data_IF_930152561045
#
_entry.id   IF_930152561045
#
_cell.length_a   1.000
_cell.length_b   1.000
_cell.length_c   1.000
_cell.angle_alpha   90.00
_cell.angle_beta   90.00
_cell.angle_gamma   90.00
#
_symmetry.space_group_name_H-M   'P 1'
#
loop_
_entity.id
_entity.type
_entity.pdbx_description
1 polymer ?
#
# COMPACT_ATOMS: atom_id res chain seq x y z
N UNK A 1 9.41 1.27 -28.38
CA UNK A 1 8.88 1.06 -29.43
C UNK A 1 7.51 1.93 -28.93
N UNK A 2 6.50 2.74 -29.78
CA UNK A 2 5.21 2.91 -29.52
C UNK A 2 4.66 2.21 -30.00
N UNK A 3 3.98 1.24 -29.14
CA UNK A 3 2.97 0.41 -28.85
C UNK A 3 1.75 0.85 -29.26
N UNK A 4 1.13 0.15 -30.53
CA UNK A 4 0.42 0.81 -31.33
C UNK A 4 -1.26 0.26 -30.08
N UNK A 5 -1.18 -0.97 -29.27
CA UNK A 5 -2.11 -1.56 -28.59
C UNK A 5 -2.48 0.49 -27.47
N UNK A 6 -1.63 0.99 -27.12
CA UNK A 6 -1.94 2.06 -26.33
C UNK A 6 -2.90 3.31 -26.79
N UNK A 7 -2.79 3.74 -27.90
CA UNK A 7 -3.43 4.77 -28.34
C UNK A 7 -4.72 4.47 -27.96
N UNK A 8 -6.18 3.65 -27.51
CA UNK A 8 -7.08 3.81 -27.17
C UNK A 8 -7.50 4.25 -25.95
N UNK A 9 -6.53 4.09 -25.12
CA UNK A 9 -6.20 4.26 -23.85
C UNK A 9 -6.00 5.98 -23.65
N UNK A 10 -5.06 6.49 -24.62
CA UNK A 10 -5.04 8.11 -24.70
C UNK A 10 -5.87 8.84 -25.36
N UNK A 11 -6.63 7.97 -26.05
CA UNK A 11 -7.98 9.17 -26.51
C UNK A 11 -9.00 8.71 -25.56
N UNK A 12 -9.47 7.80 -24.83
CA UNK A 12 -10.13 7.61 -23.36
C UNK A 12 -9.35 8.78 -22.53
N UNK A 13 -8.46 8.51 -22.61
CA UNK A 13 -8.04 9.56 -21.34
C UNK A 13 -8.37 11.29 -22.03
N UNK A 14 -7.98 12.06 -23.16
CA UNK A 14 -8.75 12.92 -23.98
C UNK A 14 -9.76 12.98 -23.10
N UNK A 15 -10.57 12.42 -24.17
CA UNK A 15 -12.10 12.87 -24.31
C UNK A 15 -13.37 12.79 -23.05
N UNK A 16 -12.38 12.21 -21.64
CA UNK A 16 -12.80 11.99 -20.50
C UNK A 16 -12.60 13.21 -20.22
N UNK A 17 -11.52 13.92 -20.22
CA UNK A 17 -10.77 14.96 -19.40
C UNK A 17 -11.59 16.26 -20.41
N UNK A 18 -11.40 16.45 -21.58
CA UNK A 18 -12.11 17.31 -22.47
C UNK A 18 -13.78 17.99 -21.87
N UNK A 19 -14.17 16.25 -21.83
CA UNK A 19 -15.33 16.94 -21.54
C UNK A 19 -16.41 17.05 -20.12
N UNK A 20 -14.95 16.70 -18.84
CA UNK A 20 -15.08 17.38 -17.86
C UNK A 20 -14.71 18.50 -17.49
N UNK A 21 -15.48 19.55 -17.19
CA UNK A 21 -14.98 20.80 -17.12
C UNK A 21 -15.59 20.88 -15.64
N UNK A 22 -15.35 21.28 -14.42
CA UNK A 22 -15.79 21.10 -13.13
C UNK A 22 -15.81 23.08 -12.93
N UNK A 23 -16.65 23.56 -12.74
CA UNK A 23 -17.11 25.25 -12.32
C UNK A 23 -16.57 25.27 -10.76
N UNK A 24 -15.65 26.13 -10.55
CA UNK A 24 -14.77 26.38 -8.78
C UNK A 24 -16.73 26.76 -8.44
N UNK A 25 -16.60 25.35 -7.27
CA UNK A 25 -17.57 25.61 -6.69
C UNK A 25 -17.19 25.00 -5.09
N UNK A 26 -16.86 25.91 -3.64
CA UNK A 26 -16.54 25.85 -2.64
C UNK A 26 -17.19 24.73 -1.99
N UNK A 27 -18.15 24.63 -2.46
CA UNK A 27 -19.02 24.00 -1.61
C UNK A 27 -19.66 22.21 -1.70
N UNK A 28 -18.51 22.18 -2.89
CA UNK A 28 -18.92 20.61 -3.70
C UNK A 28 -18.27 19.93 -2.59
N UNK A 29 -16.69 20.32 -2.14
CA UNK A 29 -16.52 19.48 -0.67
C UNK A 29 -17.34 19.10 0.21
N UNK A 30 -18.10 20.10 0.61
CA UNK A 30 -18.93 19.93 1.72
C UNK A 30 -20.36 18.72 1.31
N UNK A 31 -20.28 18.78 -0.23
CA UNK A 31 -21.49 17.87 -0.88
C UNK A 31 -20.91 16.96 -0.82
N UNK A 32 -19.56 16.82 -1.10
CA UNK A 32 -18.88 15.25 -1.48
C UNK A 32 -18.83 14.65 0.08
N UNK A 33 -18.34 15.81 1.36
CA UNK A 33 -18.18 15.38 2.64
C UNK A 33 -19.65 14.28 3.07
N UNK A 34 -20.80 15.08 2.75
CA UNK A 34 -22.12 15.01 3.33
C UNK A 34 -22.19 13.38 2.23
N UNK A 35 -21.90 13.05 1.29
CA UNK A 35 -22.43 12.01 0.56
C UNK A 35 -21.85 10.64 1.02
N UNK A 36 -20.43 11.36 1.37
CA UNK A 36 -19.48 10.17 1.93
C UNK A 36 -20.10 9.27 3.24
N UNK A 37 -20.55 10.61 4.55
CA UNK A 37 -20.99 10.09 5.17
C UNK A 37 -22.27 9.75 4.91
N UNK A 38 -23.11 9.99 4.38
CA UNK A 38 -24.34 9.64 3.91
C UNK A 38 -24.53 7.98 3.74
N UNK A 39 -23.36 7.78 2.87
CA UNK A 39 -22.91 6.35 1.96
C UNK A 39 -22.78 5.42 3.36
N UNK A 40 -21.32 6.07 4.51
CA UNK A 40 -20.77 5.22 5.64
C UNK A 40 -22.13 4.97 6.46
N UNK A 41 -23.06 5.98 6.83
CA UNK A 41 -24.11 5.87 7.58
C UNK A 41 -25.27 4.78 6.92
N UNK A 42 -25.62 4.51 5.52
CA UNK A 42 -26.15 3.84 4.94
C UNK A 42 -25.97 2.37 4.89
N UNK A 43 -24.50 2.72 5.07
CA UNK A 43 -23.92 0.67 5.41
C UNK A 43 -24.21 0.45 6.60
N UNK A 44 -24.06 1.46 7.34
CA UNK A 44 -23.93 1.24 8.94
C UNK A 44 -25.27 0.73 9.37
N UNK A 45 -26.52 1.29 8.69
CA UNK A 45 -27.94 1.12 8.93
C UNK A 45 -28.50 -0.14 8.80
N UNK A 46 -28.22 -0.67 7.08
CA UNK A 46 -27.97 -1.79 6.68
C UNK A 46 -27.51 -2.96 7.61
N UNK A 47 -26.40 -3.00 8.19
CA UNK A 47 -25.59 -3.95 8.75
C UNK A 47 -26.63 -3.95 10.31
N UNK A 48 -27.18 -2.89 10.68
CA UNK A 48 -27.68 -2.69 12.24
C UNK A 48 -28.64 -3.27 12.14
N UNK A 49 -29.73 -2.93 11.00
CA UNK A 49 -31.64 -3.50 10.38
C UNK A 49 -31.02 -5.08 10.62
N UNK A 50 -29.63 -5.67 9.93
CA UNK A 50 -29.52 -6.92 9.95
C UNK A 50 -29.49 -7.74 11.04
N UNK A 51 -28.68 -7.24 11.95
CA UNK A 51 -28.62 -7.72 13.62
C UNK A 51 -29.80 -7.48 14.22
N UNK A 52 -30.56 -6.15 13.93
CA UNK A 52 -31.53 -6.44 14.66
C UNK A 52 -32.54 -7.65 14.31
N UNK A 53 -33.36 -7.72 12.84
CA UNK A 53 -33.99 -8.74 11.98
C UNK A 53 -33.52 -10.15 12.61
N UNK A 54 -32.09 -10.37 12.75
CA UNK A 54 -31.56 -12.01 13.06
C UNK A 54 -31.54 -11.89 14.61
N UNK A 55 -31.18 -11.19 15.37
CA UNK A 55 -31.87 -11.11 17.14
C UNK A 55 -33.26 -11.31 17.24
N UNK A 56 -34.12 -10.21 16.67
CA UNK A 56 -35.62 -10.71 16.45
C UNK A 56 -35.94 -12.03 15.99
N UNK A 57 -35.49 -12.52 15.21
CA UNK A 57 -35.47 -14.29 14.56
C UNK A 57 -34.88 -15.23 15.58
N UNK A 58 -33.92 -14.74 16.47
CA UNK A 58 -33.27 -15.66 17.26
C UNK A 58 -34.18 -15.84 18.71
N UNK A 59 -34.44 -14.63 19.23
CA UNK A 59 -35.70 -14.55 19.84
C UNK A 59 -36.63 -15.18 20.02
N UNK A 60 -37.46 -14.91 18.87
CA UNK A 60 -38.47 -15.92 18.67
C UNK A 60 -38.75 -17.10 18.76
N UNK A 61 -37.44 -17.63 18.13
CA UNK A 61 -36.80 -18.98 18.26
C UNK A 61 -37.14 -19.65 19.71
N UNK A 62 -36.19 -18.73 20.39
CA UNK A 62 -36.12 -19.30 21.69
C UNK A 62 -37.65 -19.34 22.68
N UNK A 63 -38.17 -18.22 22.46
CA UNK A 63 -39.28 -18.04 22.92
C UNK A 63 -40.69 -19.03 22.25
N UNK A 64 -40.11 -19.98 21.52
CA UNK A 64 -41.38 -20.96 20.93
C UNK A 64 -40.76 -22.37 21.14
N UNK A 65 -39.66 -22.60 21.27
CA UNK A 65 -39.56 -24.27 22.12
C UNK A 65 -40.47 -24.22 23.51
N UNK A 66 -41.15 -25.34 23.19
CA UNK A 66 -42.39 -26.22 23.93
C UNK A 66 -41.90 -26.39 25.21
N UNK A 67 -41.69 -25.86 26.41
CA UNK A 67 -41.52 -26.36 27.76
C UNK A 67 -42.17 -28.01 28.16
N UNK A 68 -41.76 -28.90 27.43
CA UNK A 68 -42.43 -30.12 28.16
C UNK A 68 -42.11 -30.35 29.34
N UNK A 69 -42.94 -30.84 30.01
CA UNK A 69 -43.59 -30.97 31.71
C UNK A 69 -42.48 -31.71 32.12
N UNK A 70 -41.11 -31.82 32.79
CA UNK A 70 -40.74 -32.66 33.65
C UNK A 70 -41.37 -32.33 35.05
N UNK A 71 -42.19 -33.46 35.35
CA UNK A 71 -42.82 -33.63 37.06
C UNK A 71 -42.25 -34.22 37.82
N UNK A 72 -41.82 -33.59 39.17
CA UNK A 72 -41.25 -33.66 40.42
C UNK A 72 -42.01 -35.15 40.97
N UNK A 73 -41.44 -36.37 41.21
CA UNK A 73 -42.00 -36.91 42.03
C UNK A 73 -40.63 -37.66 43.16
N UNK A 74 -41.02 -37.09 44.46
CA UNK A 74 -40.52 -37.68 45.71
C UNK A 74 -40.84 -38.78 46.31
N UNK A 75 -40.47 -40.10 46.93
CA UNK A 75 -40.20 -40.50 47.30
C UNK A 75 -39.56 -41.39 48.33
N UNK A 76 -39.47 -41.31 49.98
CA UNK A 76 -38.59 -41.66 50.87
C UNK A 76 -38.92 -43.04 50.87
N UNK A 77 -38.40 -44.84 51.01
CA UNK A 77 -38.68 -44.89 51.89
C UNK A 77 -37.41 -45.84 53.10
N UNK A 78 -36.93 -45.95 53.96
CA UNK A 78 -35.76 -46.70 54.60
C UNK A 78 -35.86 -48.07 55.29
N UNK A 79 -34.89 -48.76 54.87
CA UNK A 79 -34.09 -49.66 55.92
C UNK A 79 -33.25 -50.52 55.55
N UNK A 80 -32.19 -50.77 56.24
CA UNK A 80 -31.29 -51.59 57.31
C UNK A 80 -31.07 -52.92 56.44
N UNK A 81 -29.27 -53.09 55.74
CA UNK A 81 -28.87 -54.02 56.95
C UNK A 81 -26.99 -54.18 56.65
N UNK A 82 -26.35 -54.52 57.79
CA UNK A 82 -25.44 -54.75 57.48
C UNK A 82 -25.20 -55.86 58.37
N UNK A 83 -23.46 -57.28 58.58
CA UNK A 83 -22.66 -56.76 58.23
C UNK A 83 -21.82 -58.25 58.03
N UNK A 84 -20.27 -58.30 57.52
CA UNK A 84 -19.42 -59.02 57.33
C UNK A 84 -18.49 -58.61 56.67
N UNK A 85 -17.13 -58.38 56.82
CA UNK A 85 -15.73 -59.12 57.96
C UNK A 85 -15.86 -60.52 57.25
N UNK A 86 -14.16 -60.83 57.23
CA UNK A 86 -12.97 -60.81 57.52
C UNK A 86 -12.14 -60.69 56.47
N UNK A 87 -10.65 -60.62 56.60
CA UNK A 87 -9.35 -60.08 56.59
C UNK A 87 -8.12 -60.22 56.37
N UNK A 88 -7.46 -59.89 56.37
CA UNK A 88 -5.88 -59.75 55.50
C UNK A 88 -5.78 -59.81 54.22
N UNK A 89 -4.30 -59.97 53.96
CA UNK A 89 -2.86 -59.69 54.00
C UNK A 89 -1.89 -59.22 53.26
N UNK A 90 -0.59 -58.86 53.68
CA UNK A 90 0.51 -58.26 52.53
C UNK A 90 2.02 -58.87 52.10
N UNK A 91 2.25 -58.72 51.55
CA UNK A 91 3.71 -58.90 50.91
C UNK A 91 4.73 -57.46 50.29
N UNK A 92 5.69 -57.22 50.06
CA UNK A 92 6.78 -57.10 49.65
C UNK A 92 6.67 -56.14 48.81
N UNK A 93 8.28 -55.54 48.32
CA UNK A 93 9.02 -54.80 47.13
C UNK A 93 10.43 -55.22 47.09
N UNK A 94 10.61 -55.87 46.01
CA UNK A 94 12.16 -54.99 45.35
C UNK A 94 11.74 -54.37 43.63
N UNK A 95 12.91 -53.45 43.57
CA UNK A 95 13.34 -52.74 42.40
C UNK A 95 14.35 -53.74 41.96
N UNK A 96 14.04 -53.61 40.17
CA UNK A 96 15.56 -52.81 39.40
C UNK A 96 16.00 -52.23 39.48
N UNK A 97 17.45 -51.40 38.58
CA UNK A 97 17.50 -49.89 38.25
C UNK A 97 18.76 -50.34 37.18
N UNK A 98 19.17 -49.39 36.17
CA UNK A 98 20.69 -49.27 35.69
C UNK A 98 20.34 -49.70 33.92
N UNK A 99 20.48 -49.22 33.37
CA UNK A 99 21.67 -47.27 32.74
C UNK A 99 21.75 -47.34 31.69
N UNK A 100 22.17 -46.53 31.27
CA UNK A 100 22.77 -45.85 29.83
C UNK A 100 24.45 -46.16 29.96
N UNK A 101 24.98 -46.24 28.84
CA UNK A 101 25.43 -45.42 27.85
C UNK A 101 25.73 -45.59 26.33
N UNK A 102 25.85 -44.45 25.78
CA UNK A 102 27.12 -44.58 25.06
C UNK A 102 27.30 -45.24 23.27
N UNK A 103 28.42 -45.43 22.27
CA UNK A 103 29.10 -44.09 21.78
C UNK A 103 29.31 -44.03 20.10
N UNK A 104 30.21 -43.40 19.95
CA UNK A 104 30.93 -43.18 18.59
C UNK A 104 29.76 -43.07 17.07
N UNK A 105 30.70 -42.78 15.85
CA UNK A 105 31.58 -41.71 15.77
C UNK A 105 32.26 -41.53 14.56
N UNK A 106 32.65 -40.24 14.13
CA UNK A 106 32.99 -39.29 13.10
C UNK A 106 33.09 -40.09 11.76
N UNK A 107 32.89 -39.90 10.49
CA UNK A 107 34.22 -39.33 9.57
C UNK A 107 34.03 -38.15 9.08
N UNK A 108 35.35 -37.30 8.06
CA UNK A 108 35.37 -36.80 7.46
C UNK A 108 35.42 -36.85 6.17
N UNK A 109 35.11 -36.20 5.09
CA UNK A 109 36.22 -36.00 3.85
C UNK A 109 35.82 -34.45 3.47
N UNK A 110 37.04 -33.85 2.86
CA UNK A 110 37.28 -32.17 2.11
C UNK A 110 38.01 -32.62 1.28
N UNK A 111 37.72 -32.14 -0.12
CA UNK A 111 38.65 -31.52 -0.98
C UNK A 111 38.78 -29.78 -1.17
N UNK A 112 39.74 -29.52 -0.66
CA UNK A 112 40.32 -28.31 -1.53
C UNK A 112 41.57 -28.43 -2.48
N UNK A 113 41.23 -27.47 -3.63
CA UNK A 113 42.29 -27.29 -4.96
C UNK A 113 41.01 -26.84 -6.11
N UNK A 114 41.41 -25.40 -6.71
CA UNK A 114 42.74 -24.77 -6.57
C UNK A 114 42.56 -23.74 -6.85
N UNK A 115 43.73 -23.11 -7.33
CA UNK A 115 43.96 -21.66 -7.99
C UNK A 115 44.47 -21.78 -9.57
N UNK A 116 43.34 -21.08 -10.67
CA UNK A 116 44.92 -20.81 -11.69
C UNK A 116 43.98 -19.77 -12.56
N UNK A 117 44.21 -18.01 -12.53
CA UNK A 117 44.73 -17.88 -13.88
C UNK A 117 46.00 -18.26 -14.03
N UNK A 118 45.90 -18.16 -15.57
CA UNK A 118 46.57 -16.51 -16.31
C UNK A 118 46.11 -16.35 -17.48
N UNK A 119 45.68 -15.04 -17.96
CA UNK A 119 45.89 -14.45 -19.22
C UNK A 119 46.54 -14.74 -20.29
N UNK A 120 45.57 -14.48 -21.77
CA UNK A 120 46.39 -13.60 -22.56
C UNK A 120 45.84 -14.07 -23.86
N UNK A 121 45.92 -12.53 -24.66
CA UNK A 121 45.45 -12.69 -26.06
C UNK A 121 44.07 -13.65 -26.69
N UNK A 122 43.80 -13.31 -27.91
CA UNK A 122 44.32 -12.47 -29.40
C UNK A 122 43.31 -12.08 -29.84
N UNK A 123 43.65 -10.58 -30.84
CA UNK A 123 43.18 -10.14 -31.61
C UNK A 123 42.33 -11.04 -32.80
N UNK A 124 41.22 -10.08 -33.12
CA UNK A 124 40.21 -9.83 -34.27
C UNK A 124 40.30 -11.10 -35.18
N UNK A 125 39.10 -11.10 -36.17
CA UNK A 125 38.73 -11.75 -37.41
C UNK A 125 37.42 -10.82 -37.77
N UNK A 126 37.71 -10.29 -39.33
CA UNK A 126 36.06 -9.70 -39.85
C UNK A 126 35.35 -10.60 -40.23
N UNK A 127 34.14 -9.56 -40.39
CA UNK A 127 32.47 -10.37 -40.64
C UNK A 127 32.29 -9.72 -42.31
N UNK A 128 32.08 -10.80 -43.05
CA UNK A 128 31.89 -10.58 -44.38
C UNK A 128 30.01 -9.96 -44.94
N UNK A 129 30.39 -9.39 -46.21
CA UNK A 129 28.96 -8.89 -46.50
C UNK A 129 28.27 -9.91 -47.51
N UNK A 130 27.01 -10.21 -47.10
CA UNK A 130 26.16 -11.00 -48.08
C UNK A 130 25.14 -10.10 -48.71
N UNK A 131 24.54 -9.91 -49.62
CA UNK A 131 23.69 -9.33 -50.15
C UNK A 131 22.45 -9.88 -50.37
N UNK A 132 21.45 -9.73 -50.19
CA UNK A 132 20.14 -9.99 -51.18
C UNK A 132 19.06 -9.11 -51.80
N UNK A 133 18.50 -9.00 -52.36
CA UNK A 133 17.77 -8.34 -53.83
C UNK A 133 17.18 -7.12 -53.37
N UNK A 134 16.87 -6.17 -53.94
CA UNK A 134 15.93 -4.85 -53.93
C UNK A 134 14.82 -5.11 -55.31
N UNK A 135 13.43 -5.10 -54.50
CA UNK A 135 12.14 -5.56 -55.21
C UNK A 135 11.38 -4.71 -55.53
N UNK A 136 11.65 -3.54 -56.19
CA UNK A 136 10.59 -2.15 -56.56
C UNK A 136 10.08 -2.51 -57.14
N UNK A 137 8.20 -2.01 -56.57
CA UNK A 137 7.48 -2.06 -57.58
C UNK A 137 6.30 -0.64 -57.20
N UNK A 138 6.42 0.11 -58.97
CA UNK A 138 5.36 1.41 -58.55
C UNK A 138 4.19 1.65 -57.97
N UNK A 139 3.78 2.53 -57.25
CA UNK A 139 2.83 2.70 -57.01
C UNK A 139 2.45 4.58 -57.44
N UNK A 140 1.83 4.58 -58.71
CA UNK A 140 1.66 5.50 -59.31
C UNK A 140 -0.22 5.54 -59.25
N UNK A 141 -0.71 6.89 -58.71
CA UNK A 141 -2.46 6.50 -59.20
C UNK A 141 -3.68 5.84 -58.82
N UNK A 142 -3.87 5.55 -57.54
CA UNK A 142 -5.25 5.55 -57.44
C UNK A 142 -5.46 6.40 -56.38
N UNK A 143 -6.57 7.62 -56.80
CA UNK A 143 -7.69 7.84 -56.22
C UNK A 143 -8.83 7.36 -56.13
N UNK A 144 -8.75 7.73 -54.43
CA UNK A 144 -10.05 6.89 -54.09
C UNK A 144 -10.88 8.05 -53.89
N UNK A 145 -12.24 8.02 -54.06
CA UNK A 145 -13.59 8.88 -54.01
C UNK A 145 -13.84 8.11 -52.44
N UNK A 146 -14.50 9.37 -51.81
CA UNK A 146 -14.61 9.73 -50.23
C UNK A 146 -16.29 8.91 -50.39
N UNK A 147 -16.47 7.57 -50.16
CA UNK A 147 -17.37 6.96 -49.79
C UNK A 147 -18.11 7.03 -48.40
N UNK A 148 -19.68 7.12 -48.41
CA UNK A 148 -20.26 7.80 -47.07
C UNK A 148 -20.24 6.43 -46.48
N UNK A 149 -19.51 5.59 -46.42
CA UNK A 149 -19.24 4.46 -45.28
C UNK A 149 -18.49 4.71 -44.02
N UNK A 150 -17.56 5.12 -44.36
CA UNK A 150 -16.15 5.34 -43.50
C UNK A 150 -17.00 6.24 -42.01
N UNK A 151 -17.99 6.98 -42.49
CA UNK A 151 -18.11 7.66 -41.42
C UNK A 151 -19.67 6.91 -39.96
N UNK A 152 -19.67 5.37 -40.26
CA UNK A 152 -20.46 4.07 -39.96
C UNK A 152 -19.51 3.50 -39.17
N UNK A 153 -18.33 3.33 -39.47
CA UNK A 153 -17.80 2.36 -38.71
C UNK A 153 -16.57 2.88 -38.17
N UNK A 154 -16.89 3.89 -36.83
CA UNK A 154 -16.13 4.46 -36.24
C UNK A 154 -17.13 3.99 -34.85
N UNK A 155 -17.37 2.76 -34.56
CA UNK A 155 -17.77 2.00 -33.46
C UNK A 155 -16.53 1.58 -32.72
N UNK A 156 -15.68 2.50 -31.75
CA UNK A 156 -14.85 2.11 -30.65
C UNK A 156 -15.00 0.65 -30.41
N UNK A 157 -13.65 -0.40 -30.54
CA UNK A 157 -13.80 -1.61 -29.98
C UNK A 157 -13.76 -1.46 -28.47
N UNK A 158 -14.67 -2.04 -27.62
CA UNK A 158 -14.20 -1.50 -26.33
C UNK A 158 -13.10 -2.22 -25.85
N UNK A 159 -12.12 -0.95 -25.87
CA UNK A 159 -10.85 -1.37 -24.70
C UNK A 159 -10.96 -2.11 -23.52
N UNK A 160 -10.33 -3.13 -23.91
CA UNK A 160 -10.24 -4.14 -22.40
C UNK A 160 -9.26 -3.85 -21.92
N UNK A 161 -9.88 -2.55 -20.34
CA UNK A 161 -8.92 -1.92 -19.77
C UNK A 161 -8.35 -3.24 -18.72
N UNK A 162 -7.27 -3.49 -18.43
CA UNK A 162 -6.96 -4.49 -16.96
C UNK A 162 -7.79 -3.58 -15.79
N UNK A 163 -8.09 -4.64 -14.98
CA UNK A 163 -8.57 -4.83 -13.70
C UNK A 163 -7.99 -3.39 -13.08
N UNK A 164 -6.27 -3.15 -13.21
CA UNK A 164 -5.60 -1.79 -12.45
C UNK A 164 -5.82 -0.90 -13.12
N UNK A 165 -5.98 -0.25 -14.49
CA UNK A 165 -6.68 0.26 -15.34
C UNK A 165 -8.47 0.94 -15.24
N UNK A 166 -9.04 -0.53 -14.66
CA UNK A 166 -10.43 -0.22 -13.96
C UNK A 166 -10.40 0.13 -13.09
N UNK A 167 -10.22 0.04 -11.88
CA UNK A 167 -9.78 0.67 -11.02
C UNK A 167 -9.59 1.80 -10.46
N UNK A 168 -8.90 2.09 -11.00
CA UNK A 168 -8.03 3.77 -11.51
C UNK A 168 -8.95 4.10 -11.88
N UNK A 169 -9.91 4.02 -13.01
CA UNK A 169 -10.58 4.58 -13.78
C UNK A 169 -12.24 4.62 -13.32
N UNK A 170 -12.30 4.01 -12.19
CA UNK A 170 -13.91 4.05 -11.54
C UNK A 170 -13.39 4.89 -10.38
N UNK A 171 -12.28 4.76 -9.26
CA UNK A 171 -12.00 5.46 -8.62
C UNK A 171 -11.90 7.15 -9.08
N UNK A 172 -11.17 7.42 -10.50
CA UNK A 172 -11.04 9.09 -10.98
C UNK A 172 -12.57 9.46 -11.45
N UNK A 173 -13.59 8.75 -11.58
CA UNK A 173 -15.04 9.02 -12.70
C UNK A 173 -15.89 9.45 -11.73
N UNK A 174 -15.94 8.29 -10.47
CA UNK A 174 -16.60 8.24 -9.04
C UNK A 174 -16.76 9.22 -8.36
N UNK A 175 -15.30 9.52 -7.93
CA UNK A 175 -14.50 9.94 -6.64
C UNK A 175 -14.82 9.12 -5.46
N UNK A 176 -15.00 8.55 -5.53
CA UNK A 176 -15.27 6.99 -4.06
C UNK A 176 -13.55 6.05 -3.85
N UNK A 177 -12.93 6.92 -3.44
CA UNK A 177 -11.63 6.63 -3.25
C UNK A 177 -11.32 5.84 -1.62
N UNK A 178 -12.77 5.50 -1.42
CA UNK A 178 -13.31 4.53 0.29
C UNK A 178 -13.25 5.44 1.20
N UNK A 179 -12.74 5.33 2.52
CA UNK A 179 -12.85 5.97 3.89
C UNK A 179 -11.68 6.30 4.43
N UNK A 180 -10.22 6.07 3.72
CA UNK A 180 -9.19 6.63 4.19
C UNK A 180 -9.41 7.74 3.06
N UNK A 181 -8.13 8.78 3.87
CA UNK A 181 -8.05 10.21 2.49
C UNK A 181 -6.55 10.77 2.85
N UNK A 182 -5.74 10.02 3.17
CA UNK A 182 -4.78 10.41 3.96
C UNK A 182 -3.80 11.67 3.10
N UNK A 183 -3.76 10.51 1.59
CA UNK A 183 -2.47 11.23 0.55
C UNK A 183 -2.74 12.92 0.43
N UNK A 184 -4.20 13.26 0.05
CA UNK A 184 -5.44 14.57 -0.06
C UNK A 184 -5.40 15.25 1.03
N UNK A 185 -5.58 14.42 1.93
CA UNK A 185 -5.63 15.44 3.59
C UNK A 185 -4.15 15.82 4.14
N UNK A 186 -3.54 15.27 3.97
CA UNK A 186 -1.77 15.81 4.25
C UNK A 186 -1.69 16.51 3.47
N UNK A 187 -1.44 16.41 1.89
CA UNK A 187 -1.52 17.71 1.10
C UNK A 187 -1.98 19.11 1.48
N UNK A 188 -3.39 18.68 1.59
CA UNK A 188 -3.91 19.78 1.90
C UNK A 188 -3.97 20.85 2.70
N UNK A 189 -3.60 20.15 3.87
CA UNK A 189 -3.50 20.81 4.93
C UNK A 189 -1.73 21.13 5.03
N UNK A 190 -1.07 20.68 4.31
CA UNK A 190 0.66 21.03 4.93
C UNK A 190 1.20 21.34 3.66
N UNK A 191 0.84 21.68 2.82
CA UNK A 191 1.85 22.38 1.30
C UNK A 191 2.36 23.56 1.71
N UNK A 192 1.84 24.37 1.98
CA UNK A 192 2.27 25.66 2.08
C UNK A 192 3.44 25.61 2.93
N UNK A 193 4.17 24.46 4.10
CA UNK A 193 5.11 24.70 4.58
C UNK A 193 6.29 23.75 3.68
N UNK A 194 5.88 23.23 2.51
CA UNK A 194 6.62 22.53 1.51
C UNK A 194 6.49 23.40 0.35
N UNK A 195 6.77 24.74 0.61
CA UNK A 195 7.18 25.58 -1.02
C UNK A 195 8.18 24.78 -2.01
N UNK A 196 8.11 24.52 -3.09
CA UNK A 196 8.50 24.59 -4.04
C UNK A 196 9.28 22.33 -3.74
N UNK A 197 8.45 22.14 -3.64
CA UNK A 197 8.40 20.57 -3.44
C UNK A 197 8.31 19.34 -4.94
N UNK A 198 8.64 18.17 -4.70
CA UNK A 198 8.08 17.39 -5.84
C UNK A 198 7.35 16.02 -4.99
N UNK A 199 6.20 15.70 -5.70
CA UNK A 199 5.75 14.92 -4.88
C UNK A 199 5.96 13.56 -5.46
N UNK A 200 6.89 12.24 -4.57
CA UNK A 200 7.51 10.93 -5.02
C UNK A 200 6.45 10.07 -4.40
N UNK A 201 5.28 9.36 -5.07
CA UNK A 201 4.15 8.31 -5.03
C UNK A 201 4.76 7.33 -5.33
N UNK A 202 4.37 6.29 -4.64
CA UNK A 202 4.38 4.85 -4.52
C UNK A 202 3.09 4.31 -5.22
N UNK A 203 3.28 3.55 -6.24
CA UNK A 203 2.07 2.69 -7.22
C UNK A 203 2.04 1.58 -7.70
N UNK A 204 2.45 0.70 -6.32
CA UNK A 204 2.08 -0.29 -6.09
C UNK A 204 0.28 -0.65 -6.14
N UNK A 205 -0.02 -1.45 -6.10
CA UNK A 205 -1.57 -2.24 -6.31
C UNK A 205 -2.63 -1.60 -5.07
N UNK A 206 -1.71 -1.60 -3.61
CA UNK A 206 -2.29 -1.66 -2.99
C UNK A 206 -2.54 0.32 -2.27
N UNK A 207 -1.67 1.21 -3.15
CA UNK A 207 -1.55 2.41 -2.95
C UNK A 207 -2.31 3.42 -4.02
N UNK A 208 -3.24 2.21 -5.34
CA UNK A 208 -4.02 2.85 -6.03
C UNK A 208 -5.00 3.81 -5.44
N UNK A 209 -5.90 4.00 -4.15
CA UNK A 209 -7.05 4.61 -3.73
C UNK A 209 -6.01 5.85 -2.96
N UNK A 210 -5.14 5.83 -2.68
CA UNK A 210 -4.64 6.83 -2.32
C UNK A 210 -4.04 7.73 -3.47
N UNK A 211 -3.08 7.07 -4.27
CA UNK A 211 -2.50 7.76 -5.82
C UNK A 211 -3.64 8.48 -6.57
N UNK A 212 -4.72 8.08 -6.75
CA UNK A 212 -6.22 8.85 -7.21
C UNK A 212 -6.77 9.41 -6.47
N UNK A 213 -6.48 9.75 -5.36
CA UNK A 213 -6.68 10.99 -4.38
C UNK A 213 -5.47 11.91 -4.87
N UNK A 214 -4.63 11.54 -4.35
CA UNK A 214 -3.34 12.42 -5.27
C UNK A 214 -3.56 13.57 -6.78
N UNK A 215 -4.36 12.12 -7.98
CA UNK A 215 -4.44 13.14 -8.79
C UNK A 215 -5.85 13.87 -9.15
N UNK A 216 -6.42 13.34 -8.02
CA UNK A 216 -8.14 14.48 -7.55
C UNK A 216 -7.47 15.39 -6.92
N UNK A 217 -6.23 15.78 -6.18
CA UNK A 217 -5.79 16.61 -5.66
C UNK A 217 -5.27 17.40 -6.29
N UNK A 218 -4.02 16.69 -7.27
CA UNK A 218 -3.46 17.34 -8.59
C UNK A 218 -4.39 18.13 -9.19
N UNK A 219 -5.73 17.58 -9.75
CA UNK A 219 -7.02 18.07 -10.49
C UNK A 219 -7.49 19.55 -10.06
N UNK A 220 -6.83 20.04 -8.58
CA UNK A 220 -7.32 20.99 -8.28
C UNK A 220 -6.05 22.13 -8.12
N UNK A 221 -5.14 21.64 -7.66
CA UNK A 221 -3.88 22.07 -7.65
C UNK A 221 -3.11 22.19 -8.35
N UNK A 222 -3.53 22.18 -9.74
CA UNK A 222 -2.65 22.05 -11.25
C UNK A 222 -1.83 23.36 -11.62
N UNK A 223 -2.06 24.57 -10.89
CA UNK A 223 -2.02 25.69 -10.90
C UNK A 223 -0.81 26.17 -9.50
N UNK A 224 -0.53 25.22 -9.04
CA UNK A 224 0.19 25.43 -7.54
C UNK A 224 1.52 25.55 -7.70
N UNK A 225 2.47 26.98 -7.70
CA UNK A 225 3.75 26.85 -8.11
C UNK A 225 4.57 26.54 -6.80
N UNK A 226 4.03 25.51 -5.69
CA UNK A 226 4.63 25.13 -4.90
C UNK A 226 5.06 23.90 -5.17
N UNK A 227 4.14 23.45 -6.36
CA UNK A 227 4.70 21.78 -7.06
C UNK A 227 5.84 22.02 -7.73
N UNK A 228 6.52 21.38 -7.97
CA UNK A 228 7.89 21.11 -9.32
C UNK A 228 7.25 20.12 -10.30
N UNK A 229 6.75 19.31 -9.67
CA UNK A 229 6.08 18.02 -10.37
C UNK A 229 6.37 16.71 -10.14
N UNK A 230 5.87 15.57 -10.18
CA UNK A 230 5.25 14.17 -9.36
C UNK A 230 6.46 13.02 -10.32
N UNK A 231 6.70 11.90 -9.11
CA UNK A 231 7.69 11.14 -9.83
C UNK A 231 6.55 9.53 -8.91
N UNK A 232 6.38 8.85 -10.13
CA UNK A 232 5.72 7.11 -9.15
C UNK A 232 6.49 6.55 -9.83
N UNK A 233 6.89 5.22 -8.30
CA UNK A 233 7.67 4.19 -8.71
C UNK A 233 6.67 3.26 -8.02
N UNK A 234 7.38 2.20 -8.48
CA UNK A 234 6.26 0.40 -8.59
C UNK A 234 6.53 -0.47 -8.40
N UNK A 235 7.97 -0.41 -7.95
CA UNK A 235 8.87 -1.14 -7.46
C UNK A 235 9.23 -2.07 -8.75
N UNK A 236 9.03 -2.20 -9.63
CA UNK A 236 9.72 -2.60 -10.70
C UNK A 236 10.73 -2.19 -12.07
N UNK A 237 11.21 -3.02 -12.17
CA UNK A 237 12.65 -2.26 -13.63
C UNK A 237 11.61 -2.32 -14.87
N UNK A 238 12.65 -1.60 -15.55
CA UNK A 238 12.34 -1.50 -17.32
C UNK A 238 11.40 -2.36 -17.72
N UNK A 239 11.53 -3.82 -17.45
CA UNK A 239 11.04 -4.90 -17.72
C UNK A 239 9.58 -4.95 -16.76
N UNK A 240 9.19 -4.73 -16.17
CA UNK A 240 8.30 -4.48 -15.54
C UNK A 240 8.36 -5.87 -14.17
N UNK A 241 9.87 -6.17 -13.78
CA UNK A 241 10.05 -7.54 -13.12
C UNK A 241 10.88 -6.61 -11.89
N UNK A 242 10.16 -7.31 -10.62
CA UNK A 242 10.00 -6.46 -9.27
C UNK A 242 11.90 -6.14 -8.89
N UNK A 243 12.11 -5.34 -8.18
CA UNK A 243 13.54 -5.01 -8.09
C UNK A 243 14.36 -5.64 -6.70
N UNK A 244 15.79 -5.55 -6.97
CA UNK A 244 16.28 -6.56 -5.96
C UNK A 244 17.32 -5.67 -5.49
N UNK A 245 17.70 -6.21 -4.23
CA UNK A 245 19.28 -5.74 -4.00
C UNK A 245 20.43 -6.06 -4.70
N UNK A 246 21.35 -5.25 -5.55
CA UNK A 246 22.06 -5.57 -6.56
C UNK A 246 21.87 -6.12 -8.10
N UNK A 247 20.32 -5.72 -7.78
CA UNK A 247 19.74 -6.04 -9.49
C UNK A 247 19.56 -4.69 -10.22
N UNK A 248 18.61 -4.80 -11.42
CA UNK A 248 18.56 -3.60 -12.14
C UNK A 248 17.81 -2.72 -11.16
N UNK A 249 18.18 -1.00 -11.56
CA UNK A 249 17.35 0.25 -10.92
C UNK A 249 15.82 0.04 -11.41
N UNK A 250 14.94 0.24 -10.75
CA UNK A 250 14.00 0.63 -11.16
C UNK A 250 13.15 1.59 -12.10
N UNK A 251 11.94 1.28 -12.45
CA UNK A 251 11.61 2.62 -13.49
C UNK A 251 10.82 3.47 -13.03
N UNK A 252 11.33 4.69 -12.75
CA UNK A 252 10.91 6.14 -12.08
C UNK A 252 10.24 6.87 -13.53
N UNK A 253 8.87 7.06 -13.02
CA UNK A 253 7.98 7.44 -14.26
C UNK A 253 7.90 9.17 -13.75
N UNK A 254 7.92 9.84 -14.24
CA UNK A 254 7.70 11.53 -13.65
C UNK A 254 7.30 12.45 -15.18
N UNK A 255 6.63 13.49 -14.20
CA UNK A 255 6.30 14.60 -15.11
C UNK A 255 6.86 15.53 -14.70
N UNK A 256 6.94 16.90 -15.29
CA UNK A 256 7.35 18.33 -14.75
C UNK A 256 5.95 18.96 -15.33
N UNK A 257 5.07 18.23 -16.32
CA UNK A 257 3.63 19.08 -16.20
C UNK A 257 2.77 19.07 -15.11
N UNK A 258 2.23 19.79 -14.35
CA UNK A 258 1.22 19.97 -13.36
C UNK A 258 0.11 19.65 -13.50
N UNK A 259 -0.42 19.51 -15.34
CA UNK A 259 -1.22 19.27 -15.93
C UNK A 259 -2.27 17.81 -15.86
N UNK A 260 -3.47 17.65 -15.33
CA UNK A 260 -3.77 16.39 -15.29
C UNK A 260 -3.93 15.93 -17.02
N UNK A 261 -3.97 16.07 -17.89
CA UNK A 261 -4.18 15.35 -19.06
C UNK A 261 -2.97 14.96 -19.34
N UNK A 262 -1.76 15.23 -18.69
CA UNK A 262 0.06 15.12 -19.37
C UNK A 262 0.36 14.06 -17.97
N UNK A 263 -0.22 14.28 -16.69
CA UNK A 263 0.22 13.25 -15.20
C UNK A 263 -0.53 12.08 -15.43
N UNK A 264 -2.00 11.87 -16.68
CA UNK A 264 -2.83 11.20 -16.53
C UNK A 264 -1.79 9.77 -17.03
N UNK A 265 -1.46 9.91 -18.42
CA UNK A 265 -0.99 8.90 -19.48
C UNK A 265 0.29 8.44 -18.85
N UNK A 266 1.42 9.33 -17.78
CA UNK A 266 2.36 8.97 -16.91
C UNK A 266 1.59 7.94 -15.46
N UNK A 267 0.85 8.09 -15.14
CA UNK A 267 -0.04 7.25 -13.84
C UNK A 267 -0.36 5.86 -14.23
N UNK A 268 -1.24 6.21 -15.63
CA UNK A 268 -1.43 4.67 -16.27
C UNK A 268 0.15 3.77 -16.96
N UNK A 269 0.92 4.59 -17.56
CA UNK A 269 1.92 3.68 -17.60
C UNK A 269 2.53 3.13 -16.44
N UNK A 270 2.88 3.59 -15.74
CA UNK A 270 3.82 3.51 -14.08
C UNK A 270 2.47 2.12 -13.54
N UNK A 271 1.29 2.69 -13.64
CA UNK A 271 0.43 1.40 -12.84
C UNK A 271 0.71 0.02 -13.54
N UNK A 272 0.79 0.02 -15.35
CA UNK A 272 1.06 -0.81 -15.75
C UNK A 272 2.29 -1.89 -15.65
N UNK A 273 3.36 -0.96 -15.37
CA UNK A 273 4.70 -1.53 -15.13
C UNK A 273 4.82 -2.25 -13.70
N UNK A 274 3.87 -2.08 -12.49
CA UNK A 274 3.46 -2.59 -11.85
C UNK A 274 2.56 -4.38 -11.67
N UNK A 275 2.25 -4.21 -12.68
CA UNK A 275 1.46 -5.50 -12.92
C UNK A 275 2.17 -7.14 -12.38
N UNK A 276 3.22 -7.10 -12.61
CA UNK A 276 3.96 -8.15 -11.73
C UNK A 276 4.62 -8.28 -10.47
N UNK A 277 4.74 -7.27 -9.92
CA UNK A 277 5.16 -7.00 -8.63
C UNK A 277 4.25 -8.00 -7.66
N UNK A 278 5.73 -8.52 -6.81
CA UNK A 278 4.92 -9.75 -6.14
C UNK A 278 6.08 -9.65 -4.41
N UNK A 279 6.64 -8.15 -4.86
CA UNK A 279 7.49 -7.90 -3.32
C UNK A 279 6.61 -6.99 -2.47
N UNK A 280 6.39 -7.45 -1.22
CA UNK A 280 5.87 -6.31 0.25
C UNK A 280 7.13 -5.10 0.15
N UNK A 281 8.13 -4.84 -0.08
CA UNK A 281 8.98 -4.41 0.23
C UNK A 281 9.55 -3.48 -1.15
N UNK A 282 9.51 -1.80 -0.94
CA UNK A 282 9.92 -1.00 -2.15
C UNK A 282 10.94 -0.23 -2.04
N UNK A 283 11.01 0.67 -3.18
CA UNK A 283 12.43 1.00 -3.25
C UNK A 283 12.41 2.88 -3.65
N UNK A 284 11.66 3.12 -2.28
CA UNK A 284 11.35 4.38 -1.83
C UNK A 284 12.73 5.52 -1.97
N UNK A 285 13.96 5.11 -1.55
CA UNK A 285 15.08 5.99 -1.62
C UNK A 285 15.40 6.36 -2.67
N UNK A 286 15.02 5.33 -3.70
CA UNK A 286 16.03 5.31 -5.17
C UNK A 286 15.26 6.74 -5.88
N UNK A 287 13.49 6.12 -5.55
CA UNK A 287 12.93 6.76 -6.02
C UNK A 287 13.22 8.38 -5.55
N UNK A 288 13.57 8.89 -4.34
CA UNK A 288 13.62 9.92 -3.75
C UNK A 288 15.15 10.97 -4.45
N UNK A 289 15.79 9.76 -4.71
CA UNK A 289 17.45 10.36 -5.42
C UNK A 289 17.01 10.48 -7.13
N UNK A 290 15.88 9.85 -7.92
CA UNK A 290 15.56 10.14 -8.48
C UNK A 290 14.74 11.93 -8.75
N UNK A 291 14.21 11.84 -7.53
CA UNK A 291 13.18 12.89 -7.94
C UNK A 291 14.38 14.33 -7.18
N UNK A 292 15.30 13.80 -6.61
CA UNK A 292 16.44 14.90 -6.78
C UNK A 292 17.42 15.41 -7.73
N UNK A 293 17.37 14.27 -8.77
CA UNK A 293 18.56 14.61 -10.10
C UNK A 293 17.55 15.34 -10.92
N UNK A 294 16.11 14.66 -11.04
CA UNK A 294 15.18 15.45 -12.39
C UNK A 294 14.65 16.95 -11.81
N UNK A 295 14.63 17.01 -10.38
CA UNK A 295 14.29 18.58 -9.82
C UNK A 295 15.45 19.41 -9.32
N UNK A 296 16.17 19.51 -10.09
CA UNK A 296 17.79 20.40 -8.96
C UNK A 296 17.54 21.31 -7.86
N UNK A 297 16.35 22.31 -8.37
CA UNK A 297 16.10 23.09 -7.86
C UNK A 297 14.47 23.53 -6.77
N UNK A 298 14.22 21.99 -6.90
CA UNK A 298 13.03 21.91 -5.57
C UNK A 298 13.63 21.78 -4.58
N UNK A 299 13.00 22.66 -3.15
CA UNK A 299 13.76 22.34 -1.76
C UNK A 299 13.15 21.66 -1.23
N UNK A 300 12.49 20.22 -1.33
CA UNK A 300 11.51 19.65 -0.56
C UNK A 300 10.90 18.60 -1.50
N UNK A 301 10.95 16.89 -0.77
CA UNK A 301 10.94 15.97 -1.10
C UNK A 301 9.19 15.37 0.20
N UNK A 302 8.25 14.88 -0.75
CA UNK A 302 6.28 14.94 -0.07
C UNK A 302 6.94 13.30 -0.83
N UNK A 303 7.34 12.40 0.04
CA UNK A 303 7.15 11.23 -0.13
C UNK A 303 5.61 10.41 0.26
N UNK A 304 4.83 9.67 -0.40
CA UNK A 304 3.81 8.76 -0.32
C UNK A 304 3.88 7.59 -0.38
N UNK A 305 3.80 7.03 0.64
CA UNK A 305 4.27 5.70 0.21
C UNK A 305 2.82 4.54 1.53
N UNK A 306 2.77 3.32 1.29
CA UNK A 306 2.25 2.50 2.04
C UNK A 306 2.53 2.17 3.22
N UNK A 307 1.48 2.53 4.59
CA UNK A 307 2.56 1.92 5.63
C UNK A 307 2.60 0.59 6.47
N UNK A 308 2.53 -0.40 5.27
CA UNK A 308 2.51 -1.92 5.74
C UNK A 308 3.80 -2.17 5.04
N UNK A 309 4.06 -1.57 3.96
CA UNK A 309 5.63 -2.03 2.63
C UNK A 309 6.75 -1.69 4.00
N UNK A 310 7.41 -2.35 3.50
CA UNK A 310 9.12 -2.22 3.91
C UNK A 310 10.56 -1.43 3.51
N UNK A 311 10.50 -0.33 3.26
CA UNK A 311 12.09 0.33 2.16
C UNK A 311 12.50 -0.98 2.61
N UNK A 312 13.14 -1.26 1.02
CA UNK A 312 14.37 -2.40 1.04
C UNK A 312 15.74 -1.56 0.76
N UNK A 313 16.14 -0.02 0.18
CA UNK A 313 16.92 0.26 -0.37
C UNK A 313 17.77 1.58 0.44
N UNK A 314 17.13 1.48 2.12
CA UNK A 314 17.57 1.94 3.20
C UNK A 314 19.53 2.67 3.24
N UNK A 315 20.32 1.52 2.92
CA UNK A 315 21.39 1.89 2.89
C UNK A 315 22.26 3.29 1.64
N UNK A 316 21.07 3.66 0.67
CA UNK A 316 20.88 4.93 0.07
C UNK A 316 20.65 6.06 0.60
N UNK A 317 20.06 5.98 1.72
CA UNK A 317 19.35 7.28 2.70
C UNK A 317 20.44 8.27 2.73
N UNK A 318 22.15 7.85 3.11
CA UNK A 318 22.63 9.16 3.29
C UNK A 318 22.77 10.05 2.07
N UNK A 319 22.41 9.30 0.78
CA UNK A 319 23.01 10.84 -0.52
C UNK A 319 21.13 11.24 -0.70
N UNK A 320 20.45 11.13 0.36
CA UNK A 320 19.27 12.55 0.15
C UNK A 320 19.53 13.08 1.14
N UNK A 321 19.59 14.73 0.41
CA UNK A 321 19.84 15.69 0.35
C UNK A 321 18.87 16.31 1.36
N UNK A 322 17.70 16.84 0.18
CA UNK A 322 16.50 17.51 0.67
C UNK A 322 15.72 17.12 1.71
N UNK A 323 14.97 17.79 2.48
CA UNK A 323 14.13 17.38 3.49
C UNK A 323 12.60 16.40 2.67
N UNK A 324 12.74 15.63 3.27
CA UNK A 324 11.40 14.26 2.37
C UNK A 324 10.43 14.34 4.06
N UNK A 325 9.04 14.72 3.62
CA UNK A 325 7.84 14.57 4.10
C UNK A 325 7.30 13.25 3.88
N UNK A 326 7.05 12.43 4.47
CA UNK A 326 6.29 11.32 4.45
C UNK A 326 5.23 11.16 4.79
N UNK A 327 4.50 11.04 4.31
CA UNK A 327 2.64 10.69 4.25
C UNK A 327 2.80 9.03 4.25
N UNK A 328 2.21 8.85 5.01
CA UNK A 328 2.10 7.28 5.02
C UNK A 328 0.38 6.72 5.25
N UNK A 329 0.11 6.50 4.09
CA UNK A 329 -0.89 5.86 3.82
C UNK A 329 -1.56 4.43 4.36
N UNK A 330 -2.88 4.21 4.77
CA UNK A 330 -3.04 3.13 5.38
C UNK A 330 -2.48 2.67 7.06
N UNK A 331 -3.22 1.31 7.59
CA UNK A 331 -2.73 0.93 8.96
C UNK A 331 -1.51 0.38 8.91
N UNK A 332 -0.69 -0.02 9.93
CA UNK A 332 0.17 -1.40 9.89
C UNK A 332 -0.29 -2.54 10.02
N UNK A 333 -1.31 -3.41 9.18
CA UNK A 333 -2.11 -4.39 8.94
C UNK A 333 -2.36 -4.96 10.12
N UNK A 334 -2.74 -5.97 10.43
CA UNK A 334 -3.06 -6.64 11.64
C UNK A 334 -2.08 -6.29 13.03
N UNK A 335 -0.81 -5.88 12.46
CA UNK A 335 -0.17 -5.73 13.59
C UNK A 335 -0.24 -4.77 14.12
N UNK A 336 -0.56 -4.01 15.19
CA UNK A 336 -0.75 -2.65 16.20
C UNK A 336 0.04 -2.57 17.51
N UNK A 337 1.49 -3.20 17.27
CA UNK A 337 2.44 -3.02 18.52
C UNK A 337 3.50 -1.72 17.69
N UNK A 338 3.40 -1.53 16.33
CA UNK A 338 3.98 -0.52 15.91
C UNK A 338 2.63 0.70 15.54
N UNK A 339 3.07 2.11 15.35
CA UNK A 339 2.63 2.87 14.54
C UNK A 339 2.41 3.12 13.07
N UNK A 340 3.79 2.67 12.99
CA UNK A 340 4.08 2.76 11.52
C UNK A 340 5.85 1.92 11.01
N UNK A 341 5.62 1.65 9.79
CA UNK A 341 7.19 0.82 9.71
C UNK A 341 8.37 2.11 9.66
N UNK A 342 9.36 1.28 10.95
CA UNK A 342 10.07 2.05 11.25
C UNK A 342 10.95 2.90 10.29
N UNK A 343 11.46 2.60 8.87
CA UNK A 343 12.31 2.87 8.07
C UNK A 343 12.22 4.79 7.43
N UNK A 344 10.50 4.65 7.23
CA UNK A 344 9.69 5.88 7.07
C UNK A 344 10.25 7.29 8.49
N UNK A 345 10.28 7.27 9.69
CA UNK A 345 10.42 8.23 10.75
C UNK A 345 11.73 8.36 10.31
N UNK A 346 12.59 7.14 10.15
CA UNK A 346 14.00 7.49 10.01
C UNK A 346 14.66 8.03 9.03
N UNK A 347 13.74 7.92 7.73
CA UNK A 347 13.88 8.72 6.22
C UNK A 347 13.87 10.49 6.45
N UNK A 348 12.46 10.55 7.15
CA UNK A 348 11.47 11.95 7.69
C UNK A 348 13.01 12.59 9.22
N UNK A 349 13.61 11.47 9.78
CA UNK A 349 14.04 12.10 10.84
C UNK A 349 15.69 12.39 10.22
N UNK A 350 16.05 11.78 9.97
CA UNK A 350 17.87 12.10 8.86
C UNK A 350 17.63 12.81 8.12
N UNK A 351 16.64 13.51 7.16
CA UNK A 351 16.42 14.29 6.21
C UNK A 351 16.11 15.86 6.81
N UNK A 352 15.93 15.52 8.22
CA UNK A 352 15.22 16.91 8.42
C UNK A 352 13.35 17.52 7.92
N UNK A 353 12.95 16.23 7.37
CA UNK A 353 11.71 16.52 6.90
C UNK A 353 10.67 16.10 8.19
N UNK A 354 9.66 15.67 7.96
CA UNK A 354 8.24 15.57 9.09
C UNK A 354 7.54 13.94 8.54
N UNK A 355 6.97 13.37 9.36
CA UNK A 355 6.09 12.19 8.78
C UNK A 355 4.54 12.49 9.35
N UNK A 356 3.59 12.27 7.95
CA UNK A 356 2.22 12.20 8.48
C UNK A 356 0.92 11.27 7.82
N UNK A 357 0.41 11.15 9.00
CA UNK A 357 -0.77 9.74 8.52
C UNK A 357 -2.46 10.94 8.30
N UNK A 358 -3.43 10.09 8.47
CA UNK A 358 -4.85 10.78 7.84
C UNK A 358 -5.59 11.81 8.93
N UNK A 359 -4.56 11.96 10.22
CA UNK A 359 -4.81 13.07 11.37
C UNK A 359 -4.20 13.63 11.97
N UNK A 360 -2.72 13.23 11.91
CA UNK A 360 -1.53 13.64 12.62
C UNK A 360 -0.28 14.27 11.79
N UNK A 361 0.23 15.37 12.13
CA UNK A 361 1.70 15.45 11.58
C UNK A 361 2.78 15.84 12.54
N UNK A 362 3.97 15.15 12.64
CA UNK A 362 5.01 14.64 13.28
C UNK A 362 5.82 15.42 12.79
N UNK A 363 6.83 16.12 13.31
CA UNK A 363 8.34 16.58 13.41
C UNK A 363 9.06 15.94 13.97
N UNK A 364 9.68 15.51 13.50
CA UNK A 364 10.91 14.40 14.71
C UNK A 364 11.88 15.10 15.35
N UNK A 365 12.19 16.32 15.59
CA UNK A 365 12.79 17.18 16.21
C UNK A 365 11.91 17.67 17.29
N UNK A 366 10.90 17.59 17.27
CA UNK A 366 10.02 18.43 18.12
C UNK A 366 8.82 17.31 18.85
N UNK A 367 9.12 16.03 18.87
CA UNK A 367 8.53 14.88 19.69
C UNK A 367 8.80 15.55 21.26
N UNK A 368 8.00 14.91 21.78
CA UNK A 368 7.85 15.18 23.49
C UNK A 368 7.13 13.83 24.01
N UNK A 369 7.11 13.61 25.45
CA UNK A 369 6.16 12.49 26.17
C UNK A 369 5.17 13.08 26.39
N UNK A 370 4.31 14.54 26.17
CA UNK A 370 2.95 14.92 25.26
C UNK A 370 2.55 14.07 23.83
N UNK A 371 3.80 13.84 23.09
CA UNK A 371 2.97 13.61 21.73
C UNK A 371 2.24 12.18 21.07
N UNK A 372 1.38 12.64 20.68
CA UNK A 372 0.40 11.11 20.80
C UNK A 372 0.39 11.57 18.67
N UNK A 373 -0.26 10.55 18.68
CA UNK A 373 -0.71 10.38 16.85
C UNK A 373 -1.41 8.95 16.91
N UNK A 374 -2.59 9.15 15.74
CA UNK A 374 -4.09 8.03 15.59
C UNK A 374 -3.28 7.80 13.94
N UNK A 375 -3.30 6.08 14.18
CA UNK A 375 -3.34 5.49 13.05
C UNK A 375 -4.39 4.58 12.91
N UNK A 376 -5.23 4.60 11.31
CA UNK A 376 -6.73 3.74 11.91
C UNK A 376 -7.56 4.25 12.97
N UNK A 377 -8.11 3.23 13.41
CA UNK A 377 -8.65 3.17 15.21
C UNK A 377 -7.33 3.10 16.63
N UNK A 378 -6.51 3.24 16.11
CA UNK A 378 -5.24 2.81 17.47
C UNK A 378 -4.54 4.07 17.80
N UNK A 379 -4.61 4.64 18.59
CA UNK A 379 -4.04 5.96 19.57
C UNK A 379 -2.77 5.20 20.41
N UNK A 380 -1.21 6.27 19.71
CA UNK A 380 -0.37 6.14 20.34
C UNK A 380 0.30 7.11 21.17
N UNK A 381 1.26 6.68 21.88
CA UNK A 381 2.09 7.78 22.43
C UNK A 381 3.38 7.75 22.34
N UNK A 382 4.36 8.88 21.89
CA UNK A 382 5.58 8.56 21.88
C UNK A 382 6.37 8.60 23.34
N UNK A 383 7.28 7.44 23.22
CA UNK A 383 8.12 7.21 24.15
C UNK A 383 9.79 7.79 24.32
N UNK A 384 10.10 9.01 24.27
CA UNK A 384 11.32 9.42 24.53
C UNK A 384 12.49 8.61 24.49
N UNK A 385 12.75 7.82 25.79
CA UNK A 385 13.25 6.96 26.29
C UNK A 385 13.73 5.81 25.15
N UNK A 386 12.97 5.32 24.05
CA UNK A 386 12.73 4.43 23.32
C UNK A 386 12.55 5.16 21.26
N UNK A 387 12.74 6.14 21.50
CA UNK A 387 12.19 6.88 20.04
C UNK A 387 11.43 6.12 19.38
N UNK A 388 10.28 5.55 20.07
CA UNK A 388 9.30 4.46 19.85
C UNK A 388 7.89 5.57 19.81
N UNK A 389 6.60 5.25 19.01
CA UNK A 389 5.54 5.04 19.21
C UNK A 389 4.97 3.83 20.02
N UNK A 390 4.47 3.89 21.21
CA UNK A 390 3.70 2.13 21.42
C UNK A 390 2.01 3.19 21.55
N UNK A 391 1.70 1.87 21.10
CA UNK A 391 -0.17 1.48 21.34
C UNK A 391 -0.54 2.10 22.93
N UNK A 392 -1.58 2.53 22.74
CA UNK A 392 -2.58 2.80 24.12
C UNK A 392 -3.85 2.56 24.20
N UNK A 393 -4.33 2.14 25.22
CA UNK A 393 -5.78 1.12 25.66
C UNK A 393 -6.83 2.29 25.72
N UNK A 394 -6.65 3.67 24.82
CA UNK A 394 -7.72 4.30 24.91
C UNK A 394 -8.34 4.55 23.63
N UNK A 395 -9.50 4.56 23.41
CA UNK A 395 -10.43 4.66 22.27
C UNK A 395 -10.51 6.49 21.31
N UNK A 396 -9.97 7.20 22.00
CA UNK A 396 -10.09 8.18 21.82
C UNK A 396 -8.41 9.21 22.19
N UNK A 397 -8.15 10.25 21.73
CA UNK A 397 -6.35 10.95 21.66
C UNK A 397 -6.67 10.91 23.18
N UNK A 398 -5.49 10.52 23.70
CA UNK A 398 -4.97 10.21 24.87
C UNK A 398 -4.45 11.53 25.58
N UNK A 399 -4.71 12.22 26.72
CA UNK A 399 -4.49 13.78 26.97
C UNK A 399 -4.01 13.55 28.20
N UNK A 400 -2.66 14.29 28.76
CA UNK A 400 -1.56 14.51 29.55
C UNK A 400 -2.04 15.48 30.61
N UNK A 401 -2.95 14.57 31.46
CA UNK A 401 -3.39 15.31 32.76
C UNK A 401 -2.92 15.68 33.75
N UNK A 402 -2.29 17.00 34.04
CA UNK A 402 -1.33 16.98 35.12
C UNK A 402 0.54 16.91 34.71
N UNK A 403 0.62 17.02 33.92
CA UNK A 403 1.76 16.08 33.13
C UNK A 403 2.38 14.71 33.46
N UNK A 404 1.68 13.93 34.38
CA UNK A 404 1.69 12.39 34.77
C UNK A 404 0.78 11.72 34.58
N UNK A 405 -0.55 11.96 34.43
CA UNK A 405 -1.59 11.19 34.77
C UNK A 405 -2.25 11.13 32.98
N UNK A 406 -2.95 10.28 32.36
CA UNK A 406 -3.34 10.09 30.90
C UNK A 406 -4.99 9.90 31.02
N UNK A 407 -5.26 10.39 31.16
CA UNK A 407 -6.42 10.63 30.13
C UNK A 407 -7.84 9.87 28.96
#
# INVERSE_FOLDING_TARGET
MSEQTDKPLHDWVRQSMDAYRPDYNPTDWVALQRTLRRRLWMRWSMWGSGSLVLLGFLSWFILRQPMDKIAYANKVTSTNKTPQREENQATAIPSVVSSLPSDLAQHKLVPTLSKRNPAKAMQSAESGTVHLPNLLLSLSDIKSQPTNLTDKIHYSQPVAFSPEETTIKQQILTGDFGSDSTSYQALARNLRAWPEAVIVCDLTTSMYPYTTQLFAWFKKNARNPDIKGLVFFTDCDSLGQQTRPGGPAGRMFITHELNPTQGLPVLVEAARNTIQNKDDAENDIEALLKAQQAFPDAKHLILIADNMSAVKDMALLANVRKPVHVVLCGTTGSDTTLAFQPNYYTIASQTRGSLHTLEDDLIPSRLSKSTTLRVGSVYYRYRPRTKQFKPTPFNHRPRNFLGFLWL
#
